data_IF_769162771779
#
_entry.id   IF_769162771779
#
_cell.length_a   1.000
_cell.length_b   1.000
_cell.length_c   1.000
_cell.angle_alpha   90.00
_cell.angle_beta   90.00
_cell.angle_gamma   90.00
#
_symmetry.space_group_name_H-M   'P 1'
#
loop_
_entity.id
_entity.type
_entity.pdbx_description
1 polymer ?
#
# COMPACT_ATOMS: atom_id res chain seq x y z
N UNK A 1 -14.49 -44.14 7.47
CA UNK A 1 -12.91 -43.50 7.58
C UNK A 1 -13.20 -42.40 8.67
N UNK A 2 -12.24 -42.83 9.85
CA UNK A 2 -12.72 -41.63 10.92
C UNK A 2 -11.68 -40.01 10.18
N UNK A 3 -11.83 -38.96 10.43
CA UNK A 3 -11.07 -37.69 9.64
C UNK A 3 -10.25 -38.00 10.95
N UNK A 4 -8.95 -37.78 10.34
CA UNK A 4 -7.66 -37.54 11.41
C UNK A 4 -8.10 -36.06 12.32
N UNK A 5 -7.72 -36.41 13.29
CA UNK A 5 -8.07 -35.35 14.26
C UNK A 5 -6.96 -33.72 14.08
N UNK A 6 -8.22 -33.21 14.20
CA UNK A 6 -7.77 -31.61 13.46
C UNK A 6 -6.75 -30.97 14.68
N UNK A 7 -5.37 -31.23 13.73
CA UNK A 7 -4.27 -30.80 14.30
C UNK A 7 -3.88 -29.52 14.95
N UNK A 8 -3.80 -29.39 16.54
CA UNK A 8 -4.22 -27.93 17.00
C UNK A 8 -3.16 -26.89 15.93
N UNK A 9 -3.56 -25.65 15.77
CA UNK A 9 -2.71 -24.63 15.34
C UNK A 9 -1.97 -24.74 15.95
N UNK A 10 -0.12 -24.05 15.15
CA UNK A 10 0.81 -23.61 16.01
C UNK A 10 0.79 -22.19 16.14
N UNK A 11 1.01 -21.36 17.31
CA UNK A 11 1.34 -20.34 17.46
C UNK A 11 2.11 -19.35 17.06
N UNK A 12 2.25 -18.10 16.01
CA UNK A 12 3.50 -17.91 15.90
C UNK A 12 3.32 -16.44 16.45
N UNK A 13 4.50 -16.01 17.19
CA UNK A 13 4.26 -14.19 17.89
C UNK A 13 3.82 -14.85 19.53
N UNK A 14 3.42 -13.85 20.00
CA UNK A 14 3.74 -13.46 21.53
C UNK A 14 1.87 -13.78 21.78
N UNK A 15 1.67 -13.48 23.02
CA UNK A 15 -0.02 -13.92 23.62
C UNK A 15 -0.56 -12.89 23.09
N UNK A 16 -0.35 -11.44 22.98
CA UNK A 16 -1.13 -10.29 22.39
C UNK A 16 -1.36 -10.02 21.32
N UNK A 17 -0.48 -10.43 20.26
CA UNK A 17 -0.14 -10.37 19.08
C UNK A 17 0.18 -11.76 18.28
N UNK A 18 -0.47 -12.32 17.39
CA UNK A 18 -0.30 -14.08 17.14
C UNK A 18 -0.78 -14.47 15.69
N UNK A 19 -0.26 -14.83 15.23
CA UNK A 19 -0.83 -16.11 13.96
C UNK A 19 -0.94 -17.04 13.85
N UNK A 20 -2.09 -18.19 13.83
CA UNK A 20 -2.13 -19.20 13.73
C UNK A 20 -2.20 -20.10 12.18
N UNK A 21 -1.20 -20.91 13.01
CA UNK A 21 -0.75 -21.19 11.36
C UNK A 21 -1.32 -23.14 11.49
N UNK A 22 -1.82 -23.64 10.56
CA UNK A 22 -2.07 -25.13 10.35
C UNK A 22 -1.29 -25.72 8.89
N UNK A 23 -0.95 -26.85 8.69
CA UNK A 23 -0.20 -27.34 7.31
C UNK A 23 -1.75 -27.53 6.14
N UNK A 24 -2.85 -27.53 6.76
CA UNK A 24 -4.18 -27.67 6.19
C UNK A 24 -4.64 -26.65 5.98
N UNK A 25 -4.87 -25.50 6.34
CA UNK A 25 -5.70 -23.98 6.37
C UNK A 25 -4.68 -23.15 6.20
N UNK A 26 -3.38 -23.54 6.35
CA UNK A 26 -2.32 -21.91 6.12
C UNK A 26 -2.61 -20.95 7.34
N UNK A 27 -2.21 -20.02 7.02
CA UNK A 27 -2.10 -18.97 8.21
C UNK A 27 -3.43 -18.39 8.85
N UNK A 28 -3.57 -17.95 9.68
CA UNK A 28 -4.72 -17.48 10.39
C UNK A 28 -4.09 -15.97 11.04
N UNK A 29 -4.50 -14.92 10.62
CA UNK A 29 -3.97 -13.43 10.92
C UNK A 29 -5.28 -12.51 10.97
N UNK A 30 -6.56 -13.64 11.39
CA UNK A 30 -7.63 -12.43 11.67
C UNK A 30 -7.38 -11.97 13.27
N UNK A 31 -6.69 -12.36 13.97
CA UNK A 31 -6.21 -12.20 15.23
C UNK A 31 -7.42 -12.30 16.31
N UNK A 32 -7.66 -13.83 16.58
CA UNK A 32 -9.05 -13.75 17.91
C UNK A 32 -8.31 -13.50 19.29
N UNK A 33 -8.64 -13.40 20.08
CA UNK A 33 -8.91 -12.85 21.37
C UNK A 33 -7.63 -13.64 21.91
N UNK A 34 -8.11 -15.12 21.69
CA UNK A 34 -7.05 -16.66 22.14
C UNK A 34 -6.90 -17.63 20.95
N UNK A 35 -6.60 -18.54 21.23
CA UNK A 35 -5.86 -19.78 20.88
C UNK A 35 -7.39 -20.31 20.26
N UNK A 36 -7.77 -20.25 21.66
CA UNK A 36 -9.31 -21.30 21.64
C UNK A 36 -10.31 -20.52 21.53
N UNK A 37 -9.85 -19.00 21.20
CA UNK A 37 -11.35 -17.98 21.03
C UNK A 37 -12.09 -18.46 19.86
N UNK A 38 -13.90 -18.29 19.66
CA UNK A 38 -14.41 -18.21 18.25
C UNK A 38 -13.73 -17.82 17.31
N UNK A 39 -14.01 -18.28 16.05
CA UNK A 39 -13.59 -17.99 14.78
C UNK A 39 -13.70 -16.39 15.05
N UNK A 40 -13.01 -15.67 13.86
CA UNK A 40 -13.35 -14.24 14.06
C UNK A 40 -13.84 -13.86 12.49
N UNK A 41 -14.97 -13.06 12.78
CA UNK A 41 -15.94 -13.22 11.11
C UNK A 41 -16.27 -11.53 10.54
N UNK A 42 -16.49 -11.01 9.66
CA UNK A 42 -15.92 -11.64 8.14
C UNK A 42 -14.55 -12.42 7.94
N UNK A 43 -14.40 -13.57 7.18
CA UNK A 43 -12.97 -13.95 7.08
C UNK A 43 -12.99 -13.77 5.69
N UNK A 44 -11.68 -13.56 5.01
CA UNK A 44 -11.10 -14.13 3.94
C UNK A 44 -10.52 -15.11 3.67
N UNK A 45 -9.99 -16.04 2.77
CA UNK A 45 -8.96 -16.82 2.53
C UNK A 45 -8.68 -16.47 1.32
N UNK A 46 -7.37 -16.17 1.20
CA UNK A 46 -7.01 -15.71 -0.06
C UNK A 46 -5.83 -17.14 -0.25
N UNK A 47 -4.95 -17.50 -1.47
CA UNK A 47 -3.89 -18.03 -1.73
C UNK A 47 -2.60 -17.57 -1.15
N UNK A 48 -1.47 -17.58 -1.00
CA UNK A 48 -0.23 -16.80 -0.62
C UNK A 48 1.27 -18.06 -0.87
N UNK A 49 1.38 -17.63 -2.03
CA UNK A 49 3.10 -19.03 -2.48
C UNK A 49 2.14 -20.66 -2.45
N UNK A 50 2.16 -21.21 -1.53
CA UNK A 50 2.02 -22.57 -1.66
C UNK A 50 0.48 -22.78 -0.81
N UNK A 51 0.27 -21.79 -0.14
CA UNK A 51 -0.59 -22.20 1.56
C UNK A 51 -1.40 -20.94 1.32
N UNK A 52 -2.55 -20.69 2.43
CA UNK A 52 -3.53 -19.88 2.34
C UNK A 52 -3.12 -18.89 3.75
N UNK A 53 -3.60 -18.13 2.94
CA UNK A 53 -3.80 -16.56 4.23
C UNK A 53 -5.41 -16.40 4.12
N UNK A 54 -5.88 -16.61 5.43
CA UNK A 54 -6.78 -15.92 6.14
C UNK A 54 -6.81 -14.94 6.92
N UNK A 55 -7.75 -13.90 6.80
CA UNK A 55 -7.42 -12.22 7.14
C UNK A 55 -8.99 -11.84 7.42
N UNK A 56 -8.92 -10.61 8.34
CA UNK A 56 -10.67 -10.09 8.17
C UNK A 56 -10.97 -9.29 7.74
N UNK A 57 -11.67 -9.06 6.76
CA UNK A 57 -11.61 -7.83 5.65
C UNK A 57 -12.11 -6.72 6.58
N UNK A 58 -12.94 -6.64 6.96
CA UNK A 58 -13.17 -5.51 8.29
C UNK A 58 -11.82 -4.69 9.30
N UNK A 59 -10.70 -5.48 9.10
CA UNK A 59 -9.67 -5.11 10.09
C UNK A 59 -8.69 -5.07 9.24
N UNK A 60 -8.82 -5.39 7.62
CA UNK A 60 -7.80 -4.86 6.75
C UNK A 60 -8.00 -3.86 5.87
N UNK A 61 -7.15 -2.85 5.56
CA UNK A 61 -6.82 -2.41 4.96
C UNK A 61 -5.93 -2.10 3.25
N UNK A 62 -6.68 -1.90 1.93
CA UNK A 62 -5.78 -1.84 1.06
C UNK A 62 -5.12 -0.03 1.52
N UNK A 63 -3.54 -0.10 1.16
CA UNK A 63 -2.73 0.92 0.75
C UNK A 63 -2.27 1.31 -0.16
N UNK A 64 -2.96 2.25 -0.68
CA UNK A 64 -2.34 2.69 -2.13
C UNK A 64 -1.56 3.79 -2.29
N UNK A 65 -0.16 3.29 -2.05
CA UNK A 65 1.10 4.28 -2.53
C UNK A 65 1.57 5.10 -3.35
N UNK A 66 1.40 6.61 -3.24
CA UNK A 66 1.83 7.64 -4.05
C UNK A 66 0.66 7.50 -5.64
N UNK A 67 0.13 7.12 -6.35
CA UNK A 67 -0.62 6.82 -6.95
C UNK A 67 -1.12 8.63 -7.77
N UNK A 68 0.44 9.44 -7.61
CA UNK A 68 -0.28 10.74 -7.74
C UNK A 68 0.35 11.20 -9.05
N UNK A 69 -0.33 12.40 -9.28
CA UNK A 69 -0.18 13.01 -10.54
C UNK A 69 1.16 13.35 -11.50
N UNK A 70 2.42 13.86 -9.88
CA UNK A 70 3.71 13.63 -10.32
C UNK A 70 4.53 12.66 -10.64
N UNK A 71 3.59 11.26 -10.11
CA UNK A 71 4.63 9.93 -10.40
C UNK A 71 4.28 9.47 -11.53
N UNK A 72 3.11 9.58 -11.66
CA UNK A 72 2.26 8.74 -13.05
C UNK A 72 1.84 9.68 -14.60
N UNK A 73 1.25 11.10 -14.41
CA UNK A 73 0.70 11.88 -15.51
C UNK A 73 1.43 12.08 -16.64
N UNK A 74 1.57 11.36 -17.79
CA UNK A 74 2.06 11.76 -18.62
C UNK A 74 2.73 13.62 -19.06
N UNK A 75 1.30 14.31 -18.87
CA UNK A 75 1.58 15.71 -18.81
C UNK A 75 2.89 16.11 -17.89
N UNK A 76 3.34 15.23 -17.18
CA UNK A 76 4.80 15.63 -16.67
C UNK A 76 5.70 14.56 -17.27
N UNK A 77 5.55 14.76 -18.46
CA UNK A 77 6.64 13.57 -19.07
C UNK A 77 7.11 12.33 -18.66
N UNK A 78 6.14 11.72 -18.25
CA UNK A 78 6.39 10.30 -17.87
C UNK A 78 6.01 9.30 -18.82
N UNK A 79 6.87 8.70 -19.44
CA UNK A 79 6.93 7.64 -20.38
C UNK A 79 5.22 6.79 -20.00
N UNK A 80 4.40 7.31 -21.52
CA UNK A 80 2.67 6.48 -21.49
C UNK A 80 2.93 5.02 -21.48
N UNK A 81 4.19 4.48 -21.47
CA UNK A 81 3.88 2.86 -21.11
C UNK A 81 4.41 2.76 -19.69
N UNK A 82 4.75 3.06 -18.64
CA UNK A 82 6.20 3.30 -17.72
C UNK A 82 4.73 2.02 -16.59
N UNK A 83 5.83 1.65 -15.78
CA UNK A 83 5.43 0.60 -14.92
C UNK A 83 3.85 0.94 -13.90
N UNK A 84 4.07 2.56 -13.68
CA UNK A 84 3.16 2.90 -13.08
C UNK A 84 2.28 3.16 -13.24
N UNK A 85 1.72 3.49 -14.71
CA UNK A 85 0.42 3.57 -15.61
C UNK A 85 -0.07 2.17 -15.53
N UNK A 86 0.60 1.13 -15.59
CA UNK A 86 0.37 0.04 -16.03
C UNK A 86 -0.57 -1.08 -14.33
N UNK A 87 0.29 -0.49 -13.45
CA UNK A 87 -0.49 -0.58 -11.89
C UNK A 87 -1.20 0.26 -11.84
N UNK A 88 -1.74 1.38 -12.15
CA UNK A 88 -2.91 2.16 -12.12
C UNK A 88 -3.90 1.27 -12.93
N UNK A 89 -3.95 1.19 -14.03
CA UNK A 89 -4.59 0.86 -14.71
C UNK A 89 -5.39 -0.88 -14.09
N UNK A 90 -4.29 -1.64 -13.77
CA UNK A 90 -4.81 -3.17 -12.55
C UNK A 90 -5.34 -2.46 -11.47
N UNK A 91 -4.87 -0.94 -10.74
CA UNK A 91 -5.40 -0.61 -9.29
C UNK A 91 -7.00 -0.19 -9.56
N UNK A 92 -6.78 0.37 -10.72
CA UNK A 92 -8.35 1.20 -11.24
C UNK A 92 -9.48 -0.40 -11.62
N UNK A 93 -8.86 -1.54 -12.55
CA UNK A 93 -9.96 -2.47 -12.81
C UNK A 93 -9.76 -3.49 -12.38
N UNK A 94 -9.03 -3.70 -11.58
CA UNK A 94 -9.08 -5.06 -10.70
C UNK A 94 -8.81 -4.96 -9.04
N UNK A 95 -7.86 -4.49 -8.77
CA UNK A 95 -7.44 -4.27 -7.10
C UNK A 95 -9.04 -3.68 -6.19
N UNK A 96 -9.26 -2.15 -6.78
CA UNK A 96 -10.10 -1.48 -5.76
C UNK A 96 -11.38 -1.89 -6.10
N UNK A 97 -11.63 -2.47 -7.09
CA UNK A 97 -13.19 -3.07 -7.22
C UNK A 97 -13.30 -4.62 -6.32
N UNK A 98 -11.84 -5.31 -6.18
CA UNK A 98 -12.03 -6.68 -5.42
C UNK A 98 -12.43 -5.85 -3.74
N UNK A 99 -11.35 -5.39 -3.34
CA UNK A 99 -11.40 -4.64 -2.53
C UNK A 99 -12.89 -3.85 -2.20
N UNK A 100 -13.35 -3.22 -2.67
CA UNK A 100 -14.87 -3.01 -2.73
C UNK A 100 -15.64 -4.26 -2.52
N UNK A 101 -15.90 -5.19 -3.43
CA UNK A 101 -16.87 -6.09 -3.46
C UNK A 101 -16.48 -7.34 -2.02
N UNK A 102 -15.17 -6.82 -1.32
CA UNK A 102 -14.92 -7.75 -0.19
C UNK A 102 -15.13 -6.65 1.28
N UNK A 103 -15.35 -5.42 0.96
CA UNK A 103 -15.39 -4.80 2.01
C UNK A 103 -14.20 -4.12 2.55
N UNK A 104 -13.22 -4.09 1.96
CA UNK A 104 -11.98 -3.86 2.08
C UNK A 104 -11.72 -2.28 2.26
N UNK A 105 -11.54 -2.12 3.63
CA UNK A 105 -11.20 -0.36 3.12
C UNK A 105 -10.24 -0.02 2.66
N UNK A 106 -10.13 1.17 2.18
CA UNK A 106 -8.87 2.14 1.24
C UNK A 106 -8.30 3.24 1.96
N UNK A 107 -7.09 3.12 2.24
CA UNK A 107 -6.21 3.93 2.53
C UNK A 107 -5.31 4.66 1.34
N UNK A 108 -5.55 6.01 1.08
CA UNK A 108 -4.99 6.93 -0.04
C UNK A 108 -3.47 7.70 0.25
N UNK A 109 -2.47 6.87 0.43
CA UNK A 109 -1.17 7.36 1.56
C UNK A 109 -0.24 7.74 0.17
N UNK A 110 -0.55 9.55 0.65
CA UNK A 110 0.49 10.35 -0.45
C UNK A 110 1.45 11.13 0.29
N UNK A 111 2.64 11.97 -0.70
CA UNK A 111 3.11 12.40 -0.40
C UNK A 111 2.01 14.14 -0.56
N UNK A 112 2.61 14.47 0.59
CA UNK A 112 2.08 15.79 0.69
C UNK A 112 2.20 16.59 1.78
N UNK A 113 3.43 17.91 0.95
CA UNK A 113 4.45 18.25 1.73
C UNK A 113 3.82 19.86 2.28
N UNK A 114 3.85 20.25 3.29
CA UNK A 114 3.94 21.46 3.64
C UNK A 114 4.95 22.71 4.00
N UNK A 115 5.12 23.56 3.56
CA UNK A 115 6.18 24.84 3.66
C UNK A 115 7.56 24.48 4.89
N UNK A 116 6.52 24.09 6.43
CA UNK A 116 7.57 23.48 7.34
C UNK A 116 8.44 22.10 7.03
N UNK A 117 7.47 20.97 6.66
CA UNK A 117 8.30 20.05 6.22
C UNK A 117 9.38 19.96 4.89
N UNK A 118 9.63 20.98 4.17
CA UNK A 118 10.57 21.88 3.76
C UNK A 118 11.53 22.05 4.06
N UNK A 119 11.36 23.00 5.33
CA UNK A 119 12.43 23.46 6.12
C UNK A 119 12.96 22.02 6.45
N UNK A 120 12.12 21.05 7.57
CA UNK A 120 13.05 20.45 8.39
C UNK A 120 12.91 18.67 7.51
N UNK A 121 13.45 19.06 6.01
CA UNK A 121 13.67 18.09 5.06
C UNK A 121 14.82 17.39 5.44
N UNK A 122 14.90 16.25 5.92
CA UNK A 122 16.59 15.73 6.04
C UNK A 122 17.39 15.72 4.61
N UNK A 123 18.34 15.70 4.52
CA UNK A 123 19.56 15.94 3.39
C UNK A 123 18.76 14.79 2.50
N UNK A 124 19.37 13.32 3.32
CA UNK A 124 18.55 11.75 2.31
C UNK A 124 17.14 12.03 1.35
N UNK A 125 16.28 13.07 1.91
CA UNK A 125 15.32 12.67 1.15
C UNK A 125 15.64 14.05 0.27
N UNK A 126 16.16 15.08 0.43
CA UNK A 126 16.37 16.20 -0.62
C UNK A 126 17.39 15.83 -1.81
N UNK A 127 18.03 14.45 -1.58
CA UNK A 127 19.29 14.21 -1.92
C UNK A 127 18.57 12.93 -2.88
N UNK A 128 17.67 12.48 -2.60
CA UNK A 128 16.72 11.06 -3.64
C UNK A 128 15.78 12.28 -4.47
N UNK A 129 15.25 13.01 -4.30
CA UNK A 129 14.47 13.82 -5.32
C UNK A 129 15.32 14.64 -6.17
N UNK A 130 16.93 14.81 -5.81
CA UNK A 130 17.86 15.99 -6.84
C UNK A 130 18.48 14.78 -7.67
N UNK A 131 18.40 13.51 -7.41
CA UNK A 131 19.56 12.59 -8.10
C UNK A 131 18.37 12.47 -9.57
N UNK A 132 19.26 11.71 -10.49
CA UNK A 132 18.86 11.11 -11.79
C UNK A 132 18.20 9.84 -11.05
N UNK A 133 17.77 8.87 -12.24
CA UNK A 133 17.55 7.75 -11.97
C UNK A 133 18.52 6.76 -11.79
N UNK A 134 19.43 7.05 -12.08
CA UNK A 134 20.79 6.10 -12.08
C UNK A 134 21.31 6.45 -10.74
N UNK A 135 21.51 7.39 -10.04
CA UNK A 135 22.25 7.94 -8.63
C UNK A 135 23.79 7.73 -8.92
N UNK A 136 24.07 8.04 -10.63
CA UNK A 136 25.01 8.33 -10.85
C UNK A 136 25.90 9.47 -10.86
N UNK A 137 25.42 10.58 -11.22
CA UNK A 137 25.61 11.67 -10.79
C UNK A 137 25.15 12.72 -10.18
N UNK A 138 25.93 12.67 -9.06
CA UNK A 138 25.77 13.77 -7.69
C UNK A 138 24.61 14.71 -7.50
N UNK A 139 24.22 15.37 -6.95
CA UNK A 139 23.04 16.40 -6.16
C UNK A 139 22.74 17.43 -7.59
N UNK A 140 22.06 17.17 -8.71
CA UNK A 140 21.86 18.26 -9.73
C UNK A 140 20.83 19.49 -8.84
N UNK A 141 19.59 19.61 -8.27
CA UNK A 141 19.12 20.68 -8.22
C UNK A 141 17.91 20.43 -7.11
N UNK A 142 17.67 20.87 -6.12
CA UNK A 142 16.03 20.25 -5.57
C UNK A 142 15.03 20.60 -6.12
N UNK A 143 13.97 19.51 -6.25
CA UNK A 143 12.90 19.23 -6.71
C UNK A 143 11.65 19.40 -5.74
N UNK A 144 11.86 18.65 -4.91
CA UNK A 144 10.78 19.17 -3.63
C UNK A 144 10.55 20.28 -3.26
N UNK A 145 9.27 20.98 -3.62
CA UNK A 145 8.81 22.13 -3.14
C UNK A 145 8.90 23.45 -4.41
N UNK A 146 9.80 23.02 -5.55
CA UNK A 146 10.06 23.66 -6.39
C UNK A 146 8.82 23.74 -7.67
N UNK A 147 8.61 25.18 -7.88
CA UNK A 147 7.30 25.14 -9.07
C UNK A 147 7.25 24.20 -10.07
N UNK A 148 6.10 23.71 -10.82
CA UNK A 148 6.16 22.77 -11.81
C UNK A 148 5.99 23.66 -13.15
N UNK A 149 5.56 24.93 -12.80
CA UNK A 149 4.89 25.60 -13.73
C UNK A 149 3.38 25.48 -14.55
N UNK A 150 3.32 25.71 -15.41
CA UNK A 150 2.19 25.48 -16.55
C UNK A 150 2.28 23.93 -16.81
N UNK A 151 1.46 23.00 -16.83
CA UNK A 151 1.20 21.58 -17.10
C UNK A 151 0.06 21.99 -18.43
N UNK A 152 0.42 21.51 -19.61
CA UNK A 152 -0.36 20.92 -20.41
C UNK A 152 -1.05 19.75 -20.30
N UNK A 153 -2.71 19.71 -20.50
CA UNK A 153 -3.23 18.56 -20.02
C UNK A 153 -4.06 17.97 -22.06
N UNK A 154 -4.25 16.82 -21.53
CA UNK A 154 -5.19 15.82 -22.75
C UNK A 154 -6.41 16.76 -23.16
N UNK A 155 -6.21 17.27 -24.44
CA UNK A 155 -7.57 18.43 -24.81
C UNK A 155 -6.90 19.62 -24.88
N UNK A 156 -5.64 20.17 -24.52
CA UNK A 156 -5.11 21.44 -25.05
C UNK A 156 -5.60 22.16 -23.91
N UNK A 157 -6.23 21.91 -22.34
CA UNK A 157 -6.09 22.58 -21.11
C UNK A 157 -4.72 22.60 -20.88
N UNK A 158 -4.76 24.35 -20.19
CA UNK A 158 -3.19 24.75 -19.25
C UNK A 158 -3.82 24.97 -18.25
N UNK A 159 -2.91 24.25 -17.19
CA UNK A 159 -2.81 24.50 -15.48
C UNK A 159 -1.95 24.92 -15.26
N UNK A 160 -2.30 25.22 -13.59
CA UNK A 160 -1.04 25.66 -13.20
C UNK A 160 -0.76 23.69 -12.24
N UNK A 161 0.78 23.47 -12.60
CA UNK A 161 0.95 22.21 -12.23
C UNK A 161 1.66 22.81 -10.38
N UNK A 162 1.78 23.64 -10.10
CA UNK A 162 2.08 23.86 -8.60
C UNK A 162 3.44 23.66 -8.02
N UNK A 163 3.57 23.69 -6.85
CA UNK A 163 4.81 23.02 -6.26
C UNK A 163 4.79 21.64 -6.37
N UNK A 164 6.17 21.12 -6.19
CA UNK A 164 6.11 19.45 -6.56
C UNK A 164 6.17 18.66 -4.95
N UNK A 165 4.76 18.22 -4.97
CA UNK A 165 4.08 17.12 -4.04
C UNK A 165 3.88 18.67 -2.62
N UNK A 166 3.64 19.56 -2.88
CA UNK A 166 3.00 20.32 -1.73
C UNK A 166 1.83 20.30 -1.99
N UNK A 167 0.91 20.10 -0.99
CA UNK A 167 -0.34 20.19 -0.64
C UNK A 167 -1.43 21.09 -1.73
N UNK A 168 -2.20 20.89 -1.97
CA UNK A 168 -3.22 21.25 -2.89
C UNK A 168 -2.71 22.07 -3.72
N UNK A 169 -1.99 21.53 -4.79
CA UNK A 169 -1.12 21.18 -6.10
C UNK A 169 -2.14 20.23 -6.86
N UNK A 170 -2.04 20.41 -8.12
CA UNK A 170 -2.29 19.37 -9.53
C UNK A 170 -0.93 18.52 -9.10
N UNK A 171 -0.18 18.64 -9.14
CA UNK A 171 1.17 17.54 -9.08
C UNK A 171 0.83 16.42 -7.80
N UNK A 172 0.34 16.51 -6.69
CA UNK A 172 0.08 16.33 -5.53
C UNK A 172 -1.16 15.41 -5.45
N UNK A 173 -2.29 15.63 -6.30
CA UNK A 173 -3.41 14.98 -6.45
C UNK A 173 -2.88 13.48 -7.10
N UNK A 174 -3.96 12.97 -6.48
CA UNK A 174 -4.44 11.23 -6.64
C UNK A 174 -4.64 11.22 -8.38
N UNK A 175 -3.82 10.90 -9.15
CA UNK A 175 -3.87 10.46 -10.76
C UNK A 175 -5.18 10.47 -11.25
N UNK A 176 -5.68 11.14 -12.12
CA UNK A 176 -6.87 11.73 -12.70
C UNK A 176 -7.76 10.06 -12.96
N UNK A 177 -7.43 9.13 -13.48
CA UNK A 177 -8.03 7.86 -13.62
C UNK A 177 -8.77 6.99 -12.88
N UNK A 178 -7.75 7.34 -11.70
CA UNK A 178 -7.86 6.82 -9.86
C UNK A 178 -8.56 7.76 -9.09
N UNK A 179 -8.34 8.81 -9.14
CA UNK A 179 -9.42 9.92 -8.58
C UNK A 179 -10.35 9.85 -8.41
N UNK A 180 -11.14 9.55 -9.58
CA UNK A 180 -12.66 8.92 -9.85
C UNK A 180 -12.81 8.07 -8.97
N UNK A 181 -12.10 7.05 -8.37
CA UNK A 181 -12.85 5.95 -7.49
C UNK A 181 -12.16 5.99 -6.03
N UNK A 182 -12.07 7.46 -5.43
CA UNK A 182 -12.14 7.69 -4.08
C UNK A 182 -13.61 8.25 -3.61
N UNK A 183 -13.88 7.35 -2.69
CA UNK A 183 -15.15 7.52 -2.27
C UNK A 183 -15.12 8.58 -1.02
N UNK A 184 -15.18 9.79 -1.30
CA UNK A 184 -15.29 10.64 0.04
C UNK A 184 -15.73 10.22 1.18
N UNK A 185 -15.31 10.67 2.05
CA UNK A 185 -16.13 9.87 4.10
C UNK A 185 -16.09 8.45 3.81
N UNK A 186 -15.59 7.63 2.84
CA UNK A 186 -15.18 6.42 3.15
C UNK A 186 -13.81 6.06 3.29
N UNK A 187 -12.86 6.19 2.46
CA UNK A 187 -12.16 5.95 2.25
C UNK A 187 -11.12 6.95 3.20
N UNK A 188 -10.01 6.40 3.61
CA UNK A 188 -9.04 7.38 4.09
C UNK A 188 -7.94 7.94 3.39
N UNK A 189 -7.57 9.36 3.61
CA UNK A 189 -6.51 10.57 2.58
C UNK A 189 -5.51 10.28 3.44
N UNK A 190 -4.35 10.31 4.04
CA UNK A 190 -2.87 10.41 4.35
C UNK A 190 -2.04 11.11 3.77
N UNK A 191 -1.57 12.33 4.66
CA UNK A 191 -0.39 12.72 3.79
C UNK A 191 0.75 12.05 4.50
N UNK A 192 1.95 11.80 3.63
CA UNK A 192 3.69 11.75 3.94
C UNK A 192 4.34 12.68 4.06
N UNK A 193 5.21 13.09 4.71
CA UNK A 193 6.16 14.10 4.28
C UNK A 193 8.03 13.15 4.17
N UNK A 194 7.81 11.73 4.05
CA UNK A 194 9.26 10.95 4.48
C UNK A 194 9.01 9.59 3.42
N UNK A 195 9.63 8.91 2.93
CA UNK A 195 9.59 7.84 2.00
C UNK A 195 8.27 7.10 2.83
N UNK A 196 8.80 6.29 4.14
CA UNK A 196 7.45 5.46 5.49
C UNK A 196 6.47 6.98 5.09
N UNK A 197 5.00 6.17 5.08
CA UNK A 197 4.10 6.94 5.69
C UNK A 197 3.93 6.56 7.07
N UNK A 198 4.51 5.96 7.90
CA UNK A 198 4.34 5.71 9.62
C UNK A 198 5.86 6.46 10.20
N UNK A 199 6.36 7.78 9.48
CA UNK A 199 7.61 8.70 10.18
C UNK A 199 6.28 9.33 11.35
N UNK A 200 7.27 9.99 12.13
CA UNK A 200 7.03 11.21 12.85
C UNK A 200 5.75 11.82 12.05
N UNK A 201 4.83 12.40 12.81
CA UNK A 201 3.85 13.61 12.61
C UNK A 201 3.21 12.97 11.06
N UNK A 202 2.92 12.08 10.86
CA UNK A 202 1.96 11.02 10.31
C UNK A 202 0.89 10.54 10.89
N UNK A 203 -0.66 10.92 10.32
CA UNK A 203 -1.62 10.49 10.59
C UNK A 203 -1.95 9.29 10.05
N UNK A 204 -0.85 8.16 9.74
CA UNK A 204 -1.55 6.88 9.04
C UNK A 204 -1.90 6.27 10.08
N UNK A 205 -0.67 6.10 11.03
CA UNK A 205 -1.60 4.70 12.41
C UNK A 205 -2.28 5.30 13.08
N UNK A 206 -2.67 6.65 13.22
CA UNK A 206 -3.91 7.24 13.81
C UNK A 206 -5.11 6.98 13.40
N UNK A 207 -5.16 7.22 12.04
CA UNK A 207 -5.97 6.88 10.59
C UNK A 207 -6.56 5.18 11.31
N UNK A 208 -5.50 4.15 10.92
CA UNK A 208 -5.80 2.58 10.69
C UNK A 208 -6.08 2.32 12.21
N UNK A 209 -5.49 2.53 13.18
CA UNK A 209 -5.89 2.37 14.71
C UNK A 209 -7.47 2.63 14.87
N UNK A 210 -7.73 3.96 14.55
CA UNK A 210 -9.16 4.48 14.54
C UNK A 210 -10.20 3.36 14.37
N UNK A 211 -9.68 3.08 13.10
CA UNK A 211 -10.45 1.66 12.45
C UNK A 211 -10.76 0.24 12.94
N UNK A 212 -9.82 0.19 13.71
CA UNK A 212 -9.31 -1.09 14.57
C UNK A 212 -8.52 -2.27 13.25
N UNK A 213 -8.17 -1.65 11.88
CA UNK A 213 -7.80 -1.99 11.22
C UNK A 213 -5.66 -2.79 11.80
N UNK A 214 -5.64 -3.87 11.04
CA UNK A 214 -4.58 -4.78 12.04
C UNK A 214 -3.45 -5.09 10.17
N UNK A 215 -4.61 -5.76 9.62
CA UNK A 215 -3.91 -6.14 8.23
C UNK A 215 -3.92 -5.19 6.89
N UNK A 216 -2.68 -4.75 6.40
CA UNK A 216 -2.06 -4.01 5.79
C UNK A 216 -2.05 -4.73 4.24
N UNK A 217 -2.71 -4.22 2.82
CA UNK A 217 -2.19 -5.08 1.49
C UNK A 217 -1.84 -3.63 0.97
N UNK A 218 -0.72 -4.32 0.28
CA UNK A 218 0.39 -2.63 -0.20
C UNK A 218 0.15 -2.91 -1.96
N UNK A 219 -0.06 -1.32 -2.26
CA UNK A 219 0.05 -1.47 -3.63
C UNK A 219 0.50 -0.23 -3.95
N UNK A 220 1.38 -0.17 -5.22
CA UNK A 220 1.32 1.78 -5.87
C UNK A 220 2.92 1.32 -5.94
N UNK A 221 3.45 2.80 -5.79
CA UNK A 221 5.17 3.04 -6.16
C UNK A 221 5.82 3.85 -5.47
N UNK A 222 6.80 3.70 -5.63
CA UNK A 222 7.59 2.58 -5.99
C UNK A 222 7.79 1.17 -4.75
N UNK A 223 8.09 0.35 -5.69
CA UNK A 223 8.04 -1.25 -4.50
C UNK A 223 9.13 -0.96 -3.53
N UNK A 224 10.55 -0.48 -4.18
CA UNK A 224 11.96 -0.59 -3.24
C UNK A 224 11.68 0.12 -2.67
N UNK A 225 11.13 1.65 -2.16
CA UNK A 225 11.12 2.96 -1.90
C UNK A 225 9.69 3.32 -1.09
N UNK A 226 8.98 4.00 -1.11
CA UNK A 226 8.04 4.42 -0.58
C UNK A 226 7.33 2.86 -0.25
N UNK A 227 6.82 2.30 -0.75
CA UNK A 227 6.28 0.74 -0.52
C UNK A 227 6.75 0.06 0.40
N UNK A 228 8.04 -0.39 0.27
CA UNK A 228 8.98 -1.15 1.19
C UNK A 228 9.73 -0.28 2.52
N UNK A 229 9.36 0.96 2.70
CA UNK A 229 9.73 1.67 3.53
C UNK A 229 8.63 1.71 4.27
N UNK A 230 7.48 1.99 3.19
CA UNK A 230 5.99 2.32 4.81
C UNK A 230 5.80 0.76 5.23
N UNK A 231 5.72 -0.46 4.31
CA UNK A 231 5.47 -1.75 4.69
C UNK A 231 6.39 -2.23 6.03
N UNK A 232 7.68 -1.83 5.98
CA UNK A 232 8.17 -2.31 6.94
C UNK A 232 7.90 -1.95 8.30
N UNK A 233 8.08 -0.47 7.90
CA UNK A 233 7.77 0.18 9.41
C UNK A 233 6.47 -0.25 9.87
N UNK A 234 5.28 -0.66 8.64
CA UNK A 234 4.13 -1.13 9.11
C UNK A 234 4.11 -2.57 10.10
N UNK A 235 5.18 -3.56 9.39
CA UNK A 235 5.26 -4.62 10.14
C UNK A 235 5.60 -4.65 11.88
N UNK A 236 7.18 -3.49 11.74
CA UNK A 236 7.59 -3.04 13.28
C UNK A 236 6.48 -2.33 13.99
N UNK A 237 5.40 -2.09 13.40
CA UNK A 237 4.47 -1.34 14.26
C UNK A 237 2.93 -2.40 14.51
N UNK A 238 3.48 -3.25 14.33
CA UNK A 238 2.56 -4.84 14.83
C UNK A 238 1.04 -4.74 13.64
N UNK A 239 1.54 -4.70 12.58
CA UNK A 239 0.53 -4.74 11.48
C UNK A 239 1.12 -5.69 10.76
N UNK A 240 0.07 -6.47 10.26
CA UNK A 240 0.39 -8.08 9.40
C UNK A 240 0.66 -7.09 8.19
N UNK A 241 1.35 -8.26 6.94
CA UNK A 241 1.41 -6.90 5.97
C UNK A 241 1.55 -7.71 4.83
N UNK A 242 0.93 -7.40 3.77
CA UNK A 242 0.65 -7.79 2.35
C UNK A 242 1.04 -7.46 1.79
N UNK A 243 2.34 -8.09 0.46
CA UNK A 243 2.87 -7.05 -1.26
C UNK A 243 2.05 -7.81 -1.98
N UNK A 244 1.12 -6.89 -2.46
CA UNK A 244 0.73 -7.24 -4.00
C UNK A 244 1.87 -7.13 -4.84
N UNK A 245 2.52 -8.10 -5.45
CA UNK A 245 3.74 -8.21 -5.94
C UNK A 245 3.41 -7.74 -7.39
N UNK A 246 2.32 -7.92 -8.05
CA UNK A 246 1.81 -7.53 -9.63
C UNK A 246 0.87 -6.11 -9.14
N UNK A 247 0.91 -5.65 -7.86
CA UNK A 247 0.39 -4.43 -8.01
C UNK A 247 1.29 -3.16 -7.58
N UNK A 248 2.61 -3.70 -7.76
CA UNK A 248 3.31 -2.41 -7.28
C UNK A 248 4.58 -1.99 -8.38
N UNK A 249 4.78 -1.29 -8.68
CA UNK A 249 5.85 -0.91 -9.53
C UNK A 249 6.87 0.06 -8.90
N UNK A 250 8.35 -0.07 -9.82
CA UNK A 250 9.46 0.79 -9.59
C UNK A 250 10.00 0.82 -10.75
N UNK A 251 10.64 2.60 -11.18
CA UNK A 251 12.07 2.81 -11.96
C UNK A 251 13.07 2.18 -11.77
N UNK A 252 13.20 1.70 -10.61
CA UNK A 252 14.85 0.50 -9.96
C UNK A 252 15.21 -0.11 -10.68
N UNK A 253 16.54 -1.09 -10.94
CA UNK A 253 16.65 -2.43 -11.43
C UNK A 253 15.63 -3.46 -10.22
N UNK A 254 15.63 -4.42 -11.73
CA UNK A 254 14.94 -5.35 -11.37
C UNK A 254 15.19 -6.16 -9.70
N UNK A 255 16.21 -6.08 -9.36
CA UNK A 255 16.74 -6.55 -8.27
C UNK A 255 16.30 -6.00 -7.48
N UNK A 256 16.15 -4.51 -7.42
CA UNK A 256 15.94 -4.24 -5.68
C UNK A 256 14.46 -4.74 -5.78
N UNK A 257 13.14 -4.58 -6.66
CA UNK A 257 11.86 -5.01 -6.47
C UNK A 257 11.74 -6.39 -6.24
N UNK A 258 12.71 -7.44 -6.66
CA UNK A 258 13.07 -8.95 -6.46
C UNK A 258 13.45 -8.92 -5.08
N UNK A 259 14.57 -8.03 -4.44
CA UNK A 259 14.66 -8.13 -3.10
C UNK A 259 13.50 -8.14 -2.15
N UNK A 260 12.99 -7.16 -2.17
CA UNK A 260 11.17 -6.60 -1.58
C UNK A 260 10.80 -8.17 -1.35
N UNK A 261 10.50 -8.17 -2.84
CA UNK A 261 10.09 -10.05 -2.73
C UNK A 261 9.68 -10.62 -2.21
N UNK A 262 11.17 -11.18 -2.17
CA UNK A 262 11.91 -11.90 -1.26
C UNK A 262 11.77 -12.09 -0.29
N UNK A 263 12.10 -10.45 0.48
CA UNK A 263 12.05 -10.64 2.06
C UNK A 263 10.59 -10.74 2.80
N UNK A 264 9.36 -10.22 1.41
CA UNK A 264 8.27 -10.80 2.06
C UNK A 264 7.85 -11.94 2.02
N UNK A 265 8.21 -12.91 1.57
CA UNK A 265 7.74 -14.35 1.70
C UNK A 265 8.55 -14.87 2.79
N UNK A 266 9.66 -14.09 3.40
CA UNK A 266 9.86 -14.85 4.76
C UNK A 266 9.54 -13.57 5.46
N UNK A 267 9.06 -12.61 5.87
CA UNK A 267 9.03 -12.08 6.99
C UNK A 267 7.34 -11.72 7.11
N UNK A 268 6.74 -11.54 6.38
CA UNK A 268 5.63 -11.23 6.11
C UNK A 268 4.88 -11.72 4.85
N UNK A 269 3.90 -11.18 4.41
CA UNK A 269 3.10 -12.15 3.39
C UNK A 269 3.41 -11.62 1.97
N UNK A 270 3.02 -12.43 0.62
CA UNK A 270 3.30 -11.81 -1.08
C UNK A 270 2.24 -12.50 -1.17
N UNK A 271 1.35 -11.48 -2.21
CA UNK A 271 0.35 -12.26 -3.07
C UNK A 271 -0.09 -11.69 -4.60
N UNK A 272 -0.54 -12.29 -5.28
CA UNK A 272 -0.88 -11.63 -6.46
C UNK A 272 -2.72 -11.29 -6.33
N UNK A 273 -2.52 -10.33 -7.52
CA UNK A 273 -4.29 -9.85 -7.49
C UNK A 273 -5.23 -10.71 -7.84
N UNK A 274 -4.59 -12.10 -8.55
CA UNK A 274 -5.07 -13.25 -8.92
C UNK A 274 -5.55 -13.89 -7.62
N UNK A 275 -4.91 -13.81 -6.66
CA UNK A 275 -5.20 -14.52 -5.13
C UNK A 275 -6.00 -13.45 -4.61
N UNK A 276 -5.66 -12.16 -4.22
CA UNK A 276 -6.77 -11.46 -4.31
C UNK A 276 -8.41 -11.56 -4.06
N UNK A 277 -8.54 -11.68 -6.00
CA UNK A 277 -9.85 -11.73 -6.37
C UNK A 277 -10.26 -12.95 -6.31
N UNK A 278 -9.36 -13.86 -6.54
CA UNK A 278 -9.95 -15.43 -6.07
C UNK A 278 -10.39 -15.39 -4.75
N UNK A 279 -9.82 -15.01 -3.68
CA UNK A 279 -9.77 -15.11 -2.41
C UNK A 279 -11.69 -15.43 -1.71
N UNK A 280 -11.99 -16.44 -1.18
CA UNK A 280 -13.23 -16.81 -0.83
C UNK A 280 -13.52 -16.27 0.47
N UNK A 281 -14.26 -14.81 0.50
CA UNK A 281 -14.90 -14.28 1.84
C UNK A 281 -16.22 -15.18 2.17
N UNK A 282 -16.54 -15.72 3.31
CA UNK A 282 -17.09 -15.69 4.23
C UNK A 282 -17.71 -14.74 5.71
N UNK A 283 -19.03 -14.81 5.32
CA UNK A 283 -19.99 -14.02 6.17
C UNK A 283 -19.78 -14.62 7.50
N UNK A 284 -19.94 -13.44 8.69
CA UNK A 284 -20.41 -14.70 10.06
C UNK A 284 -21.64 -13.91 10.06
N UNK A 285 -22.37 -14.85 11.03
CA UNK A 285 -23.88 -14.87 11.11
C UNK A 285 -24.59 -13.88 11.50
N UNK A 286 -23.37 -12.68 11.70
CA UNK A 286 -24.54 -11.35 11.99
C UNK A 286 -23.48 -10.76 10.76
N UNK A 287 -23.54 -10.04 9.56
CA UNK A 287 -23.32 -8.87 8.60
C UNK A 287 -24.20 -7.87 8.90
N UNK A 288 -24.17 -6.58 9.77
CA UNK A 288 -24.91 -5.89 9.87
C UNK A 288 -23.91 -4.79 9.08
#
# INVERSE_FOLDING_TARGET
>A
MEEPPEEKPKVIGGPYNFWLYSPVSGYDITHPKSVSAPKVYPRLTCKTGSTHLTLAPNRTALVVVDMQNYFLSPALHRPPNSAGLQIAEKLKNVVIPACRKKKIPILWLNWGLTPLDILAMPPTVKRGFALDNNFVHGYKAPKLGVDVGPVQLEGGFTIDGGRVLMRDTWNEEIYDPLAALVVRGTDMKVYKNRLSGFTADTETDKALKSRGIRTLIFAGCNTDQCVAATLMDAAWLNYDCILLSDATATTSPKFAQEAVEYNMEGLDFKMTCKDLVNGQRVAGDVDF
#
